data_IF_697083844179
#
_entry.id   IF_697083844179
#
_cell.length_a   1.000
_cell.length_b   1.000
_cell.length_c   1.000
_cell.angle_alpha   90.00
_cell.angle_beta   90.00
_cell.angle_gamma   90.00
#
_symmetry.space_group_name_H-M   'P 1'
#
loop_
_entity.id
_entity.type
_entity.pdbx_description
1 polymer ?
#
# COMPACT_ATOMS: atom_id res chain seq x y z
N UNK A 1 -10.52 24.95 -3.10
CA UNK A 1 -11.28 24.28 -2.96
C UNK A 1 -10.78 22.93 -3.87
N UNK A 2 -10.30 21.69 -2.89
CA UNK A 2 -9.87 20.44 -4.54
C UNK A 2 -10.90 19.49 -4.42
N UNK A 3 -11.13 19.36 -5.62
CA UNK A 3 -12.45 18.11 -5.70
C UNK A 3 -11.51 16.49 -6.27
N UNK A 4 -11.44 15.49 -5.18
CA UNK A 4 -10.69 14.70 -5.67
C UNK A 4 -11.93 13.13 -5.18
N UNK A 5 -11.56 11.96 -5.70
CA UNK A 5 -12.47 10.74 -5.47
C UNK A 5 -13.07 10.37 -4.56
N UNK A 6 -12.11 11.32 -3.51
CA UNK A 6 -12.71 11.01 -1.92
C UNK A 6 -13.70 11.62 -1.99
N UNK A 7 -13.41 13.43 -2.09
CA UNK A 7 -14.61 13.79 -1.59
C UNK A 7 -15.96 13.69 -2.95
N UNK A 8 -15.79 13.14 -3.40
CA UNK A 8 -16.90 13.00 -4.38
C UNK A 8 -17.67 11.74 -3.12
N UNK A 9 -16.52 10.95 -3.01
CA UNK A 9 -17.08 9.24 -2.13
C UNK A 9 -18.09 10.11 -0.64
N UNK A 10 -17.10 10.89 -0.17
CA UNK A 10 -17.39 11.65 1.53
C UNK A 10 -19.01 12.14 1.33
N UNK A 11 -19.08 12.62 0.52
CA UNK A 11 -20.22 13.69 0.03
C UNK A 11 -21.48 12.52 -0.03
N UNK A 12 -21.46 11.80 -1.36
CA UNK A 12 -22.72 10.63 -1.37
C UNK A 12 -23.14 10.07 -0.08
N UNK A 13 -22.17 9.43 0.69
CA UNK A 13 -22.19 8.53 1.93
C UNK A 13 -22.51 9.45 3.18
N UNK A 14 -22.56 10.80 3.06
CA UNK A 14 -23.10 11.36 4.48
C UNK A 14 -24.37 11.75 4.43
N UNK A 15 -24.95 11.50 3.58
CA UNK A 15 -26.51 11.69 3.25
C UNK A 15 -26.92 10.52 3.74
N UNK A 16 -27.82 11.09 5.04
CA UNK A 16 -28.21 10.00 6.36
C UNK A 16 -29.17 8.96 5.34
N UNK A 17 -30.37 9.65 4.19
CA UNK A 17 -31.53 8.67 3.96
C UNK A 17 -31.54 9.26 2.87
N UNK A 18 -32.93 8.45 2.12
CA UNK A 18 -33.45 8.95 0.93
C UNK A 18 -33.00 7.88 -0.67
N UNK A 19 -33.95 8.29 -0.94
CA UNK A 19 -33.69 7.96 -2.53
C UNK A 19 -32.61 8.41 -3.91
N UNK A 20 -32.21 9.70 -3.96
CA UNK A 20 -31.38 10.47 -4.26
C UNK A 20 -29.79 9.57 -3.79
N UNK A 21 -30.11 9.21 -2.79
CA UNK A 21 -28.80 8.66 -2.18
C UNK A 21 -28.52 6.97 -2.61
N UNK A 22 -29.65 6.10 -2.96
CA UNK A 22 -29.83 4.95 -3.59
C UNK A 22 -29.49 4.70 -5.31
N UNK A 23 -29.93 6.59 -5.96
CA UNK A 23 -29.45 6.57 -7.54
C UNK A 23 -28.29 6.80 -7.39
N UNK A 24 -27.20 7.70 -6.60
CA UNK A 24 -26.05 8.24 -6.44
C UNK A 24 -25.35 6.68 -6.23
N UNK A 25 -25.59 6.29 -4.93
CA UNK A 25 -24.73 5.63 -5.23
C UNK A 25 -24.72 4.01 -6.49
N UNK A 26 -25.81 3.88 -7.27
CA UNK A 26 -25.70 3.32 -8.51
C UNK A 26 -24.75 3.30 -9.00
N UNK A 27 -24.48 4.68 -9.26
CA UNK A 27 -23.79 5.51 -10.38
C UNK A 27 -22.38 5.17 -9.63
N UNK A 28 -22.00 5.15 -8.54
CA UNK A 28 -20.81 4.53 -8.24
C UNK A 28 -20.16 3.31 -8.75
N UNK A 29 -18.44 3.09 -9.28
CA UNK A 29 -18.23 2.02 -9.95
C UNK A 29 -18.27 0.41 -8.79
N UNK A 30 -18.47 0.78 -7.27
CA UNK A 30 -18.59 -0.12 -6.89
C UNK A 30 -20.08 -0.59 -6.05
N UNK A 31 -20.58 0.58 -6.58
CA UNK A 31 -22.36 0.73 -5.50
C UNK A 31 -22.57 0.14 -4.28
N UNK A 32 -21.53 0.37 -3.17
CA UNK A 32 -21.61 -0.20 -1.85
C UNK A 32 -22.59 0.21 -1.26
N UNK A 33 -23.53 -0.40 -0.39
CA UNK A 33 -24.22 0.25 0.49
C UNK A 33 -23.81 1.50 1.25
N UNK A 34 -22.81 0.75 1.92
CA UNK A 34 -21.57 1.21 3.31
C UNK A 34 -20.74 1.66 2.15
N UNK A 35 -20.21 2.95 3.30
CA UNK A 35 -18.93 3.23 3.03
C UNK A 35 -17.33 2.28 3.34
N UNK A 36 -16.58 1.50 2.71
CA UNK A 36 -15.55 1.07 2.83
C UNK A 36 -14.52 1.79 3.76
N UNK A 37 -13.58 2.24 4.90
CA UNK A 37 -12.36 2.82 5.06
C UNK A 37 -11.93 2.75 4.73
N UNK A 38 -10.83 3.45 4.07
CA UNK A 38 -9.45 3.17 3.63
C UNK A 38 -8.33 2.37 4.77
N UNK A 39 -8.00 2.70 5.55
CA UNK A 39 -7.61 1.77 6.42
C UNK A 39 -8.20 0.60 6.89
N UNK A 40 -9.06 0.39 6.32
CA UNK A 40 -10.05 -1.13 6.81
C UNK A 40 -9.07 -2.39 6.83
N UNK A 41 -8.63 -3.02 7.82
CA UNK A 41 -8.21 -3.71 8.49
C UNK A 41 -6.84 -4.33 8.70
N UNK A 42 -6.26 -5.40 9.32
CA UNK A 42 -5.14 -5.63 9.17
C UNK A 42 -4.18 -6.34 8.17
N UNK A 43 -3.17 -5.62 7.63
CA UNK A 43 -2.68 -5.97 6.49
C UNK A 43 -2.79 -7.48 5.99
N UNK A 44 -3.42 -8.13 4.62
CA UNK A 44 -3.35 -9.53 3.82
C UNK A 44 -2.70 -9.87 3.57
N UNK A 45 -2.02 -8.53 3.13
CA UNK A 45 -0.38 -9.07 2.39
C UNK A 45 0.05 -9.72 3.73
N UNK A 46 0.00 -11.08 3.26
CA UNK A 46 0.83 -12.23 4.39
C UNK A 46 2.59 -11.72 4.57
N UNK A 47 3.14 -11.50 5.26
CA UNK A 47 4.69 -11.80 5.55
C UNK A 47 4.92 -13.05 4.54
N UNK A 48 6.27 -12.46 4.46
CA UNK A 48 7.04 -13.51 3.48
C UNK A 48 7.76 -14.50 4.03
N UNK A 49 6.93 -16.09 3.64
CA UNK A 49 6.93 -17.33 4.05
C UNK A 49 8.41 -17.34 4.09
N UNK A 50 9.15 -18.59 5.26
CA UNK A 50 10.45 -18.45 5.28
C UNK A 50 11.40 -17.91 5.39
N UNK A 51 11.38 -16.43 5.65
CA UNK A 51 12.25 -15.07 5.22
C UNK A 51 13.23 -16.02 6.21
N UNK A 52 14.40 -15.34 5.29
CA UNK A 52 15.93 -15.85 5.92
C UNK A 52 16.39 -14.55 5.61
N UNK A 53 16.69 -14.34 6.80
CA UNK A 53 17.77 -13.34 7.29
C UNK A 53 19.15 -13.20 6.47
N UNK A 54 18.92 -11.86 6.75
CA UNK A 54 20.47 -11.50 5.56
C UNK A 54 21.74 -11.86 6.18
N UNK A 55 21.87 -12.04 7.97
CA UNK A 55 22.58 -12.49 8.78
C UNK A 55 23.14 -13.65 8.41
N UNK A 56 22.53 -14.35 7.69
CA UNK A 56 22.63 -16.29 7.17
C UNK A 56 23.43 -16.13 6.34
N UNK A 57 23.94 -15.05 5.46
CA UNK A 57 24.28 -15.18 4.05
C UNK A 57 25.62 -15.89 4.25
N UNK A 58 26.58 -16.84 3.37
CA UNK A 58 27.78 -16.91 3.13
C UNK A 58 28.71 -16.24 3.48
N UNK A 59 29.54 -15.74 4.04
CA UNK A 59 30.75 -14.92 4.22
C UNK A 59 31.52 -14.65 2.58
N UNK A 60 31.72 -15.51 1.57
CA UNK A 60 32.11 -15.19 0.87
C UNK A 60 31.24 -13.42 -0.05
N UNK A 61 30.25 -13.71 0.23
CA UNK A 61 29.36 -12.34 -0.40
C UNK A 61 29.92 -11.06 0.57
N UNK A 62 30.70 -11.32 1.53
CA UNK A 62 31.16 -9.56 2.18
C UNK A 62 32.24 -9.01 1.08
N UNK A 63 33.13 -10.35 0.44
CA UNK A 63 34.21 -10.12 -0.23
C UNK A 63 33.95 -9.47 -1.67
N UNK A 64 32.96 -9.81 -2.33
CA UNK A 64 32.21 -9.37 -3.41
C UNK A 64 33.41 -9.46 -4.10
N UNK A 65 33.74 -10.70 -4.56
CA UNK A 65 34.96 -10.89 -5.14
C UNK A 65 34.38 -11.62 -6.90
N UNK A 66 33.05 -12.42 -6.72
CA UNK A 66 32.11 -12.82 -7.50
C UNK A 66 30.82 -12.19 -7.95
N UNK A 67 30.77 -11.32 -9.32
CA UNK A 67 29.49 -10.69 -9.85
C UNK A 67 28.40 -12.12 -9.81
N UNK A 68 27.26 -11.32 -8.82
CA UNK A 68 25.70 -11.87 -8.94
C UNK A 68 24.96 -11.86 -7.75
N UNK A 69 26.03 -11.56 -6.65
CA UNK A 69 25.58 -11.30 -5.19
C UNK A 69 25.10 -10.14 -4.76
N UNK A 70 23.81 -9.71 -5.86
CA UNK A 70 23.49 -8.11 -5.84
C UNK A 70 22.65 -8.07 -4.41
N UNK A 71 22.58 -7.02 -3.55
CA UNK A 71 21.84 -6.82 -2.58
C UNK A 71 21.31 -5.79 -2.81
N UNK A 72 20.22 -5.11 -2.47
CA UNK A 72 19.38 -3.67 -2.06
C UNK A 72 18.26 -3.66 -1.20
N UNK A 73 18.77 -1.99 -0.35
CA UNK A 73 18.46 -1.65 0.75
C UNK A 73 17.18 -0.98 0.39
N UNK A 74 16.13 -0.44 0.82
CA UNK A 74 14.72 0.16 0.23
C UNK A 74 14.43 0.56 1.97
N UNK A 75 15.05 2.11 2.19
CA UNK A 75 14.62 3.20 3.28
C UNK A 75 13.01 3.79 2.77
N UNK A 76 11.70 3.15 3.40
CA UNK A 76 10.88 4.41 3.68
C UNK A 76 11.27 5.23 4.61
N UNK A 77 10.70 6.71 4.10
CA UNK A 77 10.67 7.88 5.26
C UNK A 77 9.31 7.65 5.67
N UNK A 78 8.88 8.75 6.15
CA UNK A 78 7.54 9.37 7.41
C UNK A 78 6.85 8.46 6.30
N UNK A 79 5.49 8.20 7.15
CA UNK A 79 4.02 8.11 6.41
C UNK A 79 4.38 7.19 5.15
N UNK A 80 5.32 6.82 4.43
CA UNK A 80 5.37 6.58 2.66
C UNK A 80 5.86 7.46 2.03
N UNK A 81 6.08 9.08 2.28
CA UNK A 81 6.47 10.12 1.78
C UNK A 81 7.40 10.37 1.35
N UNK A 82 8.75 9.65 1.04
CA UNK A 82 9.56 9.47 0.55
C UNK A 82 10.54 7.93 0.99
N UNK A 83 11.40 7.63 -0.36
CA UNK A 83 11.80 6.55 -0.29
C UNK A 83 13.27 6.72 -1.24
N UNK A 84 14.18 5.96 -0.19
CA UNK A 84 15.39 6.17 -0.84
C UNK A 84 16.11 4.07 -1.23
N UNK A 85 16.64 3.84 -2.13
CA UNK A 85 17.17 2.68 -2.91
C UNK A 85 18.88 2.45 -3.03
N UNK A 86 19.05 2.16 -2.17
CA UNK A 86 20.48 1.55 -2.51
C UNK A 86 20.85 0.50 -3.16
N UNK A 87 21.34 -0.33 -4.43
CA UNK A 87 22.02 -1.71 -5.25
C UNK A 87 23.21 -1.54 -4.97
N UNK A 88 23.98 -2.59 -5.03
CA UNK A 88 25.08 -3.10 -4.58
C UNK A 88 25.52 -4.16 -5.61
N UNK A 89 26.52 -4.69 -6.59
CA UNK A 89 26.31 -5.99 -6.47
C UNK A 89 27.81 -6.50 -5.43
#
# INVERSE_FOLDING_TARGET
AYVCRETIYNAIYALPVGELRKELIICLRQSKTTRRPRSGGVDRRGQIPEMVSIHVRPPEIEDRLMPGHWEGDLIKGKANASCVGTLVE
#
